data_IF_875218707929
#
_entry.id   IF_875218707929
#
_cell.length_a   1.000
_cell.length_b   1.000
_cell.length_c   1.000
_cell.angle_alpha   90.00
_cell.angle_beta   90.00
_cell.angle_gamma   90.00
#
_symmetry.space_group_name_H-M   'P 1'
#
loop_
_entity.id
_entity.type
_entity.pdbx_description
1 polymer ?
#
# COMPACT_ATOMS: atom_id res chain seq x y z
N UNK A 1 -22.53 -24.35 -9.29
CA UNK A 1 -23.24 -23.74 -8.56
C UNK A 1 -22.47 -22.76 -7.55
N UNK A 2 -22.28 -21.75 -8.03
CA UNK A 2 -21.40 -20.86 -6.69
C UNK A 2 -22.30 -20.60 -6.12
N UNK A 3 -22.25 -20.32 -4.85
CA UNK A 3 -22.81 -19.53 -3.05
C UNK A 3 -22.65 -18.44 -3.65
N UNK A 4 -24.48 -18.44 -3.49
CA UNK A 4 -24.94 -16.76 -3.92
C UNK A 4 -25.48 -15.58 -2.82
N UNK A 5 -23.73 -15.93 -2.32
CA UNK A 5 -23.72 -14.99 -1.04
C UNK A 5 -22.03 -14.38 -0.89
N UNK A 6 -21.88 -13.97 -1.88
CA UNK A 6 -20.21 -13.67 -2.07
C UNK A 6 -19.50 -13.05 -0.86
N UNK A 7 -18.91 -13.91 -0.32
CA UNK A 7 -17.69 -13.87 0.84
C UNK A 7 -16.38 -14.02 0.68
N UNK A 8 -15.58 -13.88 -0.86
CA UNK A 8 -14.91 -14.66 -1.15
C UNK A 8 -13.63 -13.68 -0.38
N UNK A 9 -13.71 -13.06 0.01
CA UNK A 9 -12.71 -12.18 1.10
C UNK A 9 -12.53 -12.38 2.20
N UNK A 10 -13.99 -13.09 3.05
CA UNK A 10 -14.00 -13.61 3.88
C UNK A 10 -12.46 -14.52 4.83
N UNK A 11 -11.82 -13.41 6.01
CA UNK A 11 -10.97 -14.12 6.48
C UNK A 11 -9.26 -14.13 5.73
N UNK A 12 -9.73 -13.20 4.77
CA UNK A 12 -8.69 -13.09 3.77
C UNK A 12 -7.80 -12.07 4.79
N UNK A 13 -6.14 -12.09 4.50
CA UNK A 13 -5.40 -10.99 5.22
C UNK A 13 -4.46 -10.38 3.92
N UNK A 14 -5.08 -8.68 4.68
CA UNK A 14 -4.24 -7.72 3.30
C UNK A 14 -3.04 -7.18 4.48
N UNK A 15 -1.92 -6.54 4.02
CA UNK A 15 -1.22 -5.70 4.52
C UNK A 15 -1.61 -4.35 3.56
N UNK A 16 -1.27 -3.10 3.97
CA UNK A 16 -1.55 -1.88 3.57
C UNK A 16 0.33 -0.79 3.42
N UNK A 17 0.57 -1.35 2.37
CA UNK A 17 1.42 -0.88 2.07
C UNK A 17 1.79 0.64 1.14
N UNK A 18 2.71 1.21 1.76
CA UNK A 18 3.11 2.70 1.46
C UNK A 18 3.83 3.84 2.15
N UNK A 19 3.62 4.96 1.48
CA UNK A 19 4.50 6.13 2.38
C UNK A 19 4.13 6.57 4.12
N UNK A 20 4.63 6.77 4.59
CA UNK A 20 4.58 6.80 6.41
C UNK A 20 5.70 8.23 6.67
N UNK A 21 6.70 8.14 5.72
CA UNK A 21 7.66 9.44 5.95
C UNK A 21 7.38 9.70 4.60
N UNK A 22 8.36 10.92 4.73
CA UNK A 22 7.99 11.89 3.58
C UNK A 22 6.35 12.48 2.86
N UNK A 23 6.02 12.32 4.22
CA UNK A 23 4.26 12.63 3.92
C UNK A 23 3.96 14.09 4.29
N UNK A 24 3.22 14.70 4.13
CA UNK A 24 2.85 16.31 4.65
C UNK A 24 2.35 16.03 6.28
N UNK A 25 1.89 15.11 7.18
CA UNK A 25 2.21 15.07 8.27
C UNK A 25 2.01 13.57 8.80
N UNK A 26 2.54 12.64 9.21
CA UNK A 26 3.04 11.26 10.38
C UNK A 26 1.46 11.71 11.07
N UNK A 27 1.26 12.42 11.58
CA UNK A 27 0.18 12.43 12.65
C UNK A 27 -1.29 12.78 12.05
N UNK A 28 -1.62 13.21 10.70
CA UNK A 28 -2.70 13.56 9.84
C UNK A 28 -2.85 11.93 9.25
N UNK A 29 -1.60 11.76 8.50
CA UNK A 29 -1.90 10.36 7.80
C UNK A 29 -1.99 8.88 8.65
N UNK A 30 -1.43 8.95 9.80
CA UNK A 30 -1.78 7.85 11.20
C UNK A 30 -3.40 8.28 11.43
N UNK A 31 -3.69 9.12 11.41
CA UNK A 31 -5.12 9.49 12.18
C UNK A 31 -6.31 9.40 11.01
N UNK A 32 -6.39 9.75 10.03
CA UNK A 32 -7.40 10.17 8.98
C UNK A 32 -6.47 10.09 7.61
N UNK A 33 -5.36 9.30 7.36
CA UNK A 33 -4.99 9.18 6.23
C UNK A 33 -5.90 7.72 5.36
N UNK A 34 -5.40 7.31 3.91
CA UNK A 34 -6.04 6.71 3.32
C UNK A 34 -6.43 5.46 3.61
N UNK A 35 -5.39 4.89 4.86
CA UNK A 35 -5.05 3.21 5.25
C UNK A 35 -6.23 3.16 6.19
N UNK A 36 -6.80 3.98 7.18
CA UNK A 36 -7.92 3.93 7.67
C UNK A 36 -9.54 3.44 6.95
N UNK A 37 -9.15 4.36 5.51
CA UNK A 37 -10.86 3.78 5.40
C UNK A 37 -10.74 2.73 4.30
N UNK A 38 -9.67 2.66 3.96
CA UNK A 38 -9.06 1.24 2.96
C UNK A 38 -9.33 0.32 4.03
N UNK A 39 -8.81 0.24 5.52
CA UNK A 39 -8.76 -0.63 6.64
C UNK A 39 -10.34 -0.75 7.20
N UNK A 40 -11.27 0.20 7.19
CA UNK A 40 -11.92 0.15 7.75
C UNK A 40 -13.30 -0.49 6.25
N UNK A 41 -12.92 -0.32 5.46
CA UNK A 41 -13.87 -0.84 3.68
C UNK A 41 -13.32 -2.44 3.45
N UNK A 42 -12.01 -2.83 4.23
CA UNK A 42 -11.70 -4.45 3.97
C UNK A 42 -12.00 -5.20 5.31
N UNK A 43 -12.31 -4.49 6.31
CA UNK A 43 -12.76 -4.90 7.79
C UNK A 43 -14.32 -5.18 7.52
N UNK A 44 -15.16 -4.06 6.72
CA UNK A 44 -16.50 -4.80 6.17
C UNK A 44 -16.79 -5.59 5.66
N UNK A 45 -15.89 -6.52 4.88
CA UNK A 45 -15.66 -7.64 4.11
C UNK A 45 -15.05 -8.95 4.85
N UNK A 46 -14.99 -8.67 6.31
CA UNK A 46 -14.21 -9.66 7.07
C UNK A 46 -12.81 -9.68 6.91
N UNK A 47 -12.35 -8.68 6.62
CA UNK A 47 -10.67 -9.36 6.02
C UNK A 47 -10.00 -8.62 6.92
N UNK A 48 -8.90 -9.09 7.74
CA UNK A 48 -7.57 -9.24 8.76
C UNK A 48 -6.75 -8.10 7.87
N UNK A 49 -6.77 -6.96 8.72
CA UNK A 49 -6.18 -5.96 8.21
C UNK A 49 -4.91 -5.54 8.97
N UNK A 50 -3.67 -5.81 8.29
CA UNK A 50 -2.25 -5.24 8.58
C UNK A 50 -2.10 -3.93 8.51
N UNK A 51 -1.85 -3.02 9.04
CA UNK A 51 -1.23 -1.73 9.03
C UNK A 51 -0.60 -1.46 9.72
N UNK A 52 1.02 -0.67 9.29
CA UNK A 52 2.45 -0.81 9.56
C UNK A 52 2.49 0.53 10.94
N UNK A 53 1.45 1.49 10.57
CA UNK A 53 1.18 2.24 12.10
C UNK A 53 0.85 1.46 13.47
N UNK A 54 0.16 0.29 13.47
CA UNK A 54 -0.68 -0.57 14.09
C UNK A 54 -0.07 -2.09 14.20
N UNK A 55 0.86 -2.21 14.57
CA UNK A 55 1.49 -3.59 14.55
C UNK A 55 1.28 -4.53 15.68
N UNK A 56 0.35 -5.60 15.30
CA UNK A 56 -0.13 -6.72 16.01
C UNK A 56 1.16 -7.08 17.00
N UNK A 57 0.55 -7.78 18.32
CA UNK A 57 1.61 -8.38 19.24
C UNK A 57 2.06 -9.06 18.63
N UNK A 58 3.18 -9.66 19.32
CA UNK A 58 4.15 -10.64 18.99
C UNK A 58 4.34 -11.90 19.95
N UNK A 59 3.70 -13.02 19.55
CA UNK A 59 3.15 -13.50 20.75
C UNK A 59 4.78 -14.40 21.45
N UNK A 60 4.76 -14.07 22.47
CA UNK A 60 5.83 -14.26 23.65
C UNK A 60 7.25 -12.82 23.23
N UNK A 61 6.88 -11.72 22.74
CA UNK A 61 7.55 -10.59 22.70
C UNK A 61 6.99 -9.66 23.25
N UNK A 62 7.67 -8.46 24.13
CA UNK A 62 7.04 -7.44 24.60
C UNK A 62 7.49 -6.36 23.55
N UNK A 63 6.53 -5.87 22.90
CA UNK A 63 6.74 -4.55 22.15
C UNK A 63 7.23 -4.18 21.31
N UNK A 64 7.90 -5.63 20.52
CA UNK A 64 8.52 -5.97 19.00
C UNK A 64 8.04 -5.18 18.05
N UNK A 65 8.90 -4.53 17.91
CA UNK A 65 8.59 -3.93 15.99
C UNK A 65 8.07 -2.62 16.28
N UNK A 66 7.43 -2.31 17.67
CA UNK A 66 6.80 -1.15 17.85
C UNK A 66 7.63 -0.01 17.61
N UNK A 67 7.56 1.23 16.81
CA UNK A 67 8.04 2.80 16.31
C UNK A 67 7.53 3.39 17.21
N UNK A 68 8.18 3.80 18.25
CA UNK A 68 8.31 5.05 19.41
C UNK A 68 8.53 6.06 18.44
N UNK A 69 8.26 7.80 19.41
CA UNK A 69 8.50 8.93 18.97
C UNK A 69 10.18 9.26 18.67
N UNK A 70 11.07 8.11 19.40
CA UNK A 70 12.51 7.96 19.28
C UNK A 70 13.09 7.56 18.31
N UNK A 71 12.74 6.91 17.22
CA UNK A 71 13.34 6.08 16.10
C UNK A 71 13.61 6.88 15.11
N UNK A 72 13.01 7.77 15.24
CA UNK A 72 13.80 9.28 13.85
C UNK A 72 14.83 9.50 13.93
N UNK A 73 15.88 9.40 15.17
CA UNK A 73 17.36 10.34 14.98
C UNK A 73 18.37 9.71 15.13
N UNK A 74 18.34 7.96 15.07
CA UNK A 74 19.29 7.24 15.55
C UNK A 74 19.97 7.06 14.02
N UNK A 75 19.86 7.68 13.15
CA UNK A 75 20.63 8.19 11.75
C UNK A 75 21.84 9.02 11.82
N UNK A 76 21.46 9.73 12.86
CA UNK A 76 22.43 11.01 12.99
C UNK A 76 23.97 10.44 13.47
N UNK A 77 23.77 9.08 14.10
CA UNK A 77 25.26 8.42 14.81
C UNK A 77 25.22 7.16 13.43
N UNK A 78 25.55 7.22 11.97
CA UNK A 78 25.69 6.85 11.14
C UNK A 78 26.99 7.43 10.71
N UNK A 79 28.01 5.97 10.18
CA UNK A 79 29.23 6.93 10.03
C UNK A 79 29.81 5.68 8.83
N UNK A 80 30.73 5.92 8.24
CA UNK A 80 31.66 5.66 6.73
C UNK A 80 32.71 5.34 7.29
N UNK A 81 33.41 5.68 8.34
CA UNK A 81 34.94 5.58 8.82
C UNK A 81 34.97 3.76 8.87
N UNK A 82 36.12 3.60 8.38
CA UNK A 82 36.42 1.94 8.97
C UNK A 82 36.82 1.67 10.27
N UNK A 83 36.96 0.37 10.51
CA UNK A 83 37.66 -0.14 11.79
C UNK A 83 36.88 -0.45 12.65
N UNK A 84 37.36 -0.91 13.86
CA UNK A 84 35.81 -1.61 14.99
C UNK A 84 34.84 -0.57 15.55
N UNK A 85 35.65 1.05 15.36
CA UNK A 85 34.21 1.88 15.75
C UNK A 85 33.33 2.50 14.98
N UNK A 86 33.76 2.27 13.64
CA UNK A 86 32.76 2.33 12.61
C UNK A 86 31.75 1.54 12.37
N UNK A 87 32.33 0.46 12.45
CA UNK A 87 31.87 -1.13 12.29
C UNK A 87 30.28 -1.38 13.26
N UNK A 88 31.09 -1.00 15.03
CA UNK A 88 30.38 -1.01 15.59
C UNK A 88 29.37 0.19 15.52
N UNK A 89 29.56 1.58 15.45
CA UNK A 89 28.44 2.56 14.80
C UNK A 89 27.02 1.75 14.15
N UNK A 90 27.90 1.78 13.02
CA UNK A 90 26.90 0.96 11.55
C UNK A 90 25.60 -0.60 12.12
N UNK A 91 26.24 -1.44 13.38
CA UNK A 91 26.04 -2.56 13.73
C UNK A 91 24.67 -2.15 14.12
N UNK A 92 25.24 -1.38 14.99
CA UNK A 92 24.05 -0.23 16.56
C UNK A 92 22.99 0.37 15.94
N UNK A 93 23.49 0.83 14.47
CA UNK A 93 22.11 1.42 14.12
C UNK A 93 21.15 0.28 12.89
N UNK A 94 21.84 -0.30 12.47
CA UNK A 94 21.23 -1.67 11.52
C UNK A 94 20.19 -2.83 12.20
N UNK A 95 20.97 -2.94 14.02
CA UNK A 95 19.81 -4.02 14.70
C UNK A 95 19.31 -3.45 15.27
N UNK A 96 19.13 -2.06 15.40
CA UNK A 96 18.08 -0.97 16.34
C UNK A 96 16.76 -0.75 15.64
N UNK A 97 16.50 -0.95 13.89
CA UNK A 97 15.90 -0.95 13.16
C UNK A 97 15.28 -1.83 12.91
N UNK A 98 16.24 -3.26 13.17
CA UNK A 98 15.78 -4.64 12.70
C UNK A 98 14.47 -5.17 13.12
N UNK A 99 13.97 -4.86 14.16
CA UNK A 99 12.86 -5.64 14.63
C UNK A 99 11.11 -4.84 14.18
N UNK A 100 11.53 -3.45 13.96
CA UNK A 100 10.93 -2.43 12.66
C UNK A 100 10.39 -3.32 11.41
N UNK A 101 11.51 -3.41 10.45
CA UNK A 101 11.26 -3.91 9.66
C UNK A 101 11.01 -5.72 8.97
N UNK A 102 11.62 -6.40 10.23
CA UNK A 102 11.18 -7.42 10.57
C UNK A 102 9.36 -7.47 10.21
N UNK A 103 9.23 -7.01 11.44
CA UNK A 103 7.85 -7.53 11.62
C UNK A 103 6.71 -6.68 10.37
N UNK A 104 6.98 -5.96 9.65
CA UNK A 104 6.53 -5.08 8.90
C UNK A 104 6.58 -6.36 7.47
N UNK A 105 8.13 -6.85 7.18
CA UNK A 105 7.76 -7.65 5.69
C UNK A 105 6.99 -9.46 6.76
N UNK A 106 7.23 -9.45 8.32
CA UNK A 106 6.21 -10.73 8.62
C UNK A 106 4.79 -10.50 7.97
N UNK A 107 4.44 -9.12 8.26
CA UNK A 107 2.61 -9.30 7.85
C UNK A 107 2.64 -9.47 6.03
N UNK A 108 3.65 -8.61 6.00
CA UNK A 108 3.82 -8.80 4.21
C UNK A 108 3.25 -10.38 3.80
N UNK A 109 4.14 -11.51 4.80
CA UNK A 109 4.78 -12.58 4.43
C UNK A 109 3.10 -13.81 5.21
N UNK A 110 2.64 -12.92 5.64
CA UNK A 110 1.35 -13.55 6.27
C UNK A 110 -0.08 -12.63 5.54
N UNK A 111 0.07 -12.11 5.08
CA UNK A 111 -0.96 -11.85 4.01
C UNK A 111 -1.41 -12.45 2.80
N UNK A 112 -2.22 -12.38 2.19
CA UNK A 112 -2.95 -13.48 1.43
C UNK A 112 -2.96 -12.35 -0.04
N UNK A 113 -2.92 -11.09 0.62
CA UNK A 113 -2.64 -9.95 -0.98
C UNK A 113 -2.16 -8.82 0.08
N UNK A 114 -1.82 -7.79 -1.35
CA UNK A 114 -1.43 -6.53 -0.87
C UNK A 114 -2.09 -5.49 -1.09
N UNK A 115 -2.47 -4.52 -0.31
CA UNK A 115 -2.83 -3.10 -1.13
C UNK A 115 -1.71 -1.85 -1.35
N UNK A 116 -0.92 -1.54 -2.38
CA UNK A 116 -0.12 -0.52 -2.01
C UNK A 116 -0.12 1.16 -2.96
N UNK A 117 -0.31 1.97 -1.62
CA UNK A 117 -0.20 3.14 -2.25
C UNK A 117 0.92 3.84 -2.69
N UNK A 118 1.13 4.32 -3.72
CA UNK A 118 2.34 4.79 -4.45
C UNK A 118 2.57 5.75 -5.44
N UNK A 119 2.28 7.40 -4.60
CA UNK A 119 2.15 8.37 -4.78
C UNK A 119 3.79 8.68 -5.55
N UNK A 120 4.10 8.83 -6.84
CA UNK A 120 5.41 8.87 -7.47
C UNK A 120 6.36 10.26 -7.38
N UNK A 121 5.88 11.44 -6.40
CA UNK A 121 6.44 12.55 -6.25
C UNK A 121 6.51 12.51 -4.18
N UNK A 122 6.64 11.09 -3.88
CA UNK A 122 6.65 10.26 -2.72
C UNK A 122 7.93 9.48 -2.80
N UNK A 123 9.52 10.05 -1.57
CA UNK A 123 10.57 8.61 -1.88
C UNK A 123 9.41 7.74 -0.74
N UNK A 124 9.62 6.68 -1.32
CA UNK A 124 9.39 5.57 -0.64
C UNK A 124 10.46 4.32 -0.72
N UNK A 125 11.11 3.41 0.36
CA UNK A 125 12.19 2.30 -0.10
C UNK A 125 11.19 1.17 0.62
N UNK A 126 10.34 1.28 1.81
CA UNK A 126 9.65 -0.28 2.15
C UNK A 126 8.64 -0.47 1.37
N UNK A 127 7.97 0.72 0.59
CA UNK A 127 6.70 -0.13 -0.40
C UNK A 127 7.74 -1.15 -1.22
N UNK A 128 8.87 -0.54 -2.21
CA UNK A 128 9.13 -1.46 -3.22
C UNK A 128 9.43 -2.61 -2.52
N UNK A 129 10.01 -2.46 -1.69
CA UNK A 129 10.87 -4.06 -0.76
C UNK A 129 9.65 -5.36 -0.48
N UNK A 130 8.53 -4.24 0.21
CA UNK A 130 6.82 -5.41 0.51
C UNK A 130 6.54 -5.95 -0.86
N UNK A 131 6.74 -4.87 -1.83
CA UNK A 131 5.77 -5.28 -3.30
C UNK A 131 6.36 -6.23 -3.81
N UNK A 132 8.08 -6.19 -4.06
CA UNK A 132 9.11 -7.51 -4.21
C UNK A 132 8.55 -8.99 -3.57
N UNK A 133 8.72 -8.51 -2.31
CA UNK A 133 8.83 -9.84 -1.52
C UNK A 133 7.28 -10.40 -1.79
N UNK A 134 6.03 -9.95 -1.86
CA UNK A 134 4.75 -10.18 -1.95
C UNK A 134 4.94 -10.84 -3.59
N UNK A 135 5.30 -10.35 -4.48
CA UNK A 135 5.40 -11.03 -5.66
C UNK A 135 6.46 -12.40 -5.67
N UNK A 136 7.39 -12.39 -5.34
CA UNK A 136 7.73 -13.22 -4.99
C UNK A 136 7.49 -14.57 -4.83
N UNK A 137 6.61 -14.32 -3.34
CA UNK A 137 5.32 -15.51 -3.32
C UNK A 137 4.12 -15.75 -3.89
N UNK A 138 4.17 -14.83 -5.15
CA UNK A 138 3.10 -15.04 -6.19
C UNK A 138 1.62 -14.12 -5.47
N UNK A 139 1.67 -13.36 -4.61
CA UNK A 139 0.84 -12.86 -3.98
C UNK A 139 0.29 -11.34 -4.64
N UNK A 140 -1.24 -11.34 -5.17
CA UNK A 140 -1.62 -10.14 -6.06
C UNK A 140 -1.43 -8.80 -5.10
N UNK A 141 -1.03 -7.82 -5.61
CA UNK A 141 -0.43 -6.75 -5.11
C UNK A 141 -1.33 -5.72 -6.01
N UNK A 142 -2.42 -4.67 -5.22
CA UNK A 142 -3.39 -3.79 -5.74
C UNK A 142 -2.68 -2.68 -5.76
N UNK A 143 -2.50 -2.31 -6.84
CA UNK A 143 -1.20 -1.13 -7.03
C UNK A 143 -1.93 0.52 -7.10
N UNK A 144 -2.12 1.40 -6.55
CA UNK A 144 -2.75 2.65 -6.62
C UNK A 144 -1.23 3.94 -6.79
N UNK A 145 -1.50 4.51 -8.23
CA UNK A 145 -0.93 5.07 -8.20
C UNK A 145 -1.25 6.54 -8.96
N UNK A 146 -1.89 7.91 -7.98
CA UNK A 146 -2.93 8.46 -8.18
C UNK A 146 -1.69 9.38 -9.34
N UNK A 147 -2.81 10.66 -9.59
CA UNK A 147 -2.62 11.60 -10.23
C UNK A 147 -1.44 12.37 -9.73
N UNK A 148 -0.83 13.20 -9.75
CA UNK A 148 0.13 13.85 -9.18
C UNK A 148 0.48 15.29 -9.92
N UNK A 149 -0.09 16.49 -9.64
CA UNK A 149 0.12 17.85 -10.46
C UNK A 149 0.29 18.56 -8.79
N UNK A 150 1.30 19.98 -9.09
CA UNK A 150 1.49 20.37 -8.52
C UNK A 150 1.27 22.02 -8.42
N UNK A 151 -0.07 22.17 -8.16
CA UNK A 151 -0.76 23.83 -8.64
C UNK A 151 0.29 24.90 -7.81
N UNK A 152 0.63 24.49 -6.84
CA UNK A 152 1.46 25.92 -5.94
C UNK A 152 2.97 26.24 -6.87
N UNK A 153 3.16 24.86 -6.93
CA UNK A 153 4.89 25.37 -7.72
C UNK A 153 3.89 26.42 -9.21
N UNK A 154 3.22 25.66 -9.69
CA UNK A 154 2.73 26.76 -10.92
C UNK A 154 2.34 27.78 -10.36
N UNK A 155 2.02 28.53 -9.32
CA UNK A 155 1.05 29.36 -9.15
C UNK A 155 2.43 30.21 -8.65
N UNK A 156 3.47 29.77 -8.10
CA UNK A 156 4.38 30.28 -7.56
C UNK A 156 5.31 30.38 -8.89
N UNK A 157 5.16 30.03 -9.87
CA UNK A 157 6.30 30.01 -11.37
C UNK A 157 5.29 31.77 -11.67
N UNK A 158 4.38 31.49 -11.58
CA UNK A 158 3.28 32.90 -12.52
C UNK A 158 3.60 33.54 -11.58
N UNK A 159 3.21 33.84 -10.33
CA UNK A 159 4.39 34.61 -9.15
C UNK A 159 5.20 35.63 -9.51
N UNK A 160 6.46 34.43 -9.95
CA UNK A 160 7.43 34.61 -10.15
C UNK A 160 8.02 35.66 -11.61
N UNK A 161 6.97 35.42 -12.59
CA UNK A 161 7.31 36.17 -13.75
C UNK A 161 8.25 36.97 -13.90
N UNK A 162 7.61 38.14 -13.15
CA UNK A 162 8.68 39.23 -13.14
C UNK A 162 9.91 39.58 -12.48
N UNK A 163 9.90 38.53 -11.70
CA UNK A 163 12.00 38.01 -10.88
C UNK A 163 12.44 36.87 -11.89
N UNK A 164 13.17 37.40 -12.81
CA UNK A 164 14.22 36.54 -13.31
C UNK A 164 14.65 35.48 -12.68
N UNK A 165 15.64 36.02 -11.41
CA UNK A 165 16.29 35.95 -10.59
C UNK A 165 15.62 34.32 -9.60
N UNK A 166 14.03 34.94 -9.44
CA UNK A 166 13.77 33.89 -8.40
C UNK A 166 13.23 32.62 -9.61
N UNK A 167 12.77 33.14 -10.68
CA UNK A 167 12.35 31.98 -11.62
C UNK A 167 14.00 31.47 -11.92
N UNK A 168 15.17 31.81 -11.94
CA UNK A 168 16.97 30.59 -12.19
C UNK A 168 16.57 29.80 -10.64
N UNK A 169 16.09 30.86 -9.96
CA UNK A 169 16.21 29.59 -8.80
C UNK A 169 15.30 28.97 -8.06
N UNK A 170 14.00 28.75 -8.81
CA UNK A 170 13.05 27.54 -8.96
C UNK A 170 13.43 26.70 -9.76
N UNK A 171 13.78 27.10 -10.87
CA UNK A 171 14.25 25.71 -11.84
C UNK A 171 15.38 25.25 -11.04
N UNK A 172 16.14 26.16 -10.35
CA UNK A 172 17.35 25.25 -9.73
C UNK A 172 16.77 24.61 -8.66
N UNK A 173 16.32 24.58 -7.99
CA UNK A 173 15.41 23.97 -6.84
C UNK A 173 14.40 22.72 -7.49
N UNK A 174 13.73 22.86 -8.43
CA UNK A 174 13.01 21.86 -9.86
C UNK A 174 14.30 20.92 -9.96
N UNK A 175 15.18 20.94 -10.14
CA UNK A 175 16.75 19.98 -10.41
C UNK A 175 16.63 19.16 -9.52
N UNK A 176 17.02 19.83 -8.16
CA UNK A 176 17.81 19.45 -6.96
C UNK A 176 16.63 18.44 -6.61
N UNK A 177 15.51 18.94 -6.49
CA UNK A 177 14.32 18.06 -5.58
C UNK A 177 13.84 17.52 -6.57
N UNK A 178 13.63 16.14 -6.96
CA UNK A 178 12.89 15.45 -7.44
C UNK A 178 11.69 15.84 -7.72
N UNK A 179 11.05 16.90 -8.54
CA UNK A 179 9.76 17.22 -8.86
C UNK A 179 9.52 16.42 -10.03
N UNK A 180 8.79 15.69 -10.04
CA UNK A 180 8.11 15.51 -11.44
C UNK A 180 6.24 14.89 -11.07
N UNK A 181 5.34 15.77 -11.90
CA UNK A 181 4.12 15.31 -12.35
C UNK A 181 3.89 14.22 -12.59
N UNK A 182 3.10 13.19 -12.39
CA UNK A 182 2.41 12.16 -13.02
C UNK A 182 0.64 12.79 -13.62
N UNK A 183 0.54 13.04 -14.58
CA UNK A 183 -0.92 13.81 -15.71
C UNK A 183 -1.84 12.74 -15.53
N UNK A 184 -0.77 11.54 -15.86
CA UNK A 184 -2.07 10.43 -16.47
C UNK A 184 -2.11 8.83 -14.97
N UNK A 185 -1.72 9.17 -14.17
CA UNK A 185 -1.65 8.23 -13.35
C UNK A 185 -0.27 7.12 -13.10
N UNK A 186 0.56 7.11 -14.61
CA UNK A 186 0.98 6.06 -14.83
C UNK A 186 2.14 5.00 -14.07
N UNK A 187 1.69 4.06 -13.45
CA UNK A 187 3.25 3.48 -11.87
C UNK A 187 4.31 3.62 -13.41
N UNK A 188 5.49 3.42 -12.48
CA UNK A 188 6.65 3.19 -12.77
C UNK A 188 6.54 2.27 -14.14
N UNK A 189 7.91 1.95 -14.99
CA UNK A 189 7.69 1.17 -15.91
C UNK A 189 8.65 -0.49 -15.39
N UNK A 190 8.83 -0.04 -14.03
CA UNK A 190 9.38 -1.35 -13.24
C UNK A 190 8.47 -1.95 -12.55
N UNK A 191 6.98 -1.44 -12.29
CA UNK A 191 6.09 -1.95 -11.74
C UNK A 191 5.15 -2.39 -12.58
N UNK A 192 4.74 -2.32 -13.87
CA UNK A 192 4.10 -2.73 -14.96
C UNK A 192 4.79 -4.48 -14.84
N UNK A 193 5.82 -5.19 -15.36
CA UNK A 193 5.68 -6.20 -15.54
C UNK A 193 5.79 -7.43 -13.77
N UNK A 194 6.16 -6.15 -12.82
CA UNK A 194 6.36 -7.08 -11.52
C UNK A 194 4.95 -7.29 -11.03
N UNK A 195 4.07 -6.33 -11.05
CA UNK A 195 2.49 -6.60 -10.94
C UNK A 195 1.86 -7.06 -11.80
N UNK A 196 1.90 -7.00 -12.66
CA UNK A 196 1.29 -6.99 -13.95
C UNK A 196 -0.53 -6.25 -14.36
N UNK A 197 -0.78 -6.32 -15.84
CA UNK A 197 -1.92 -5.03 -15.98
C UNK A 197 -3.08 -5.09 -15.13
N UNK A 198 -3.79 -5.74 -14.55
CA UNK A 198 -4.95 -5.57 -14.08
C UNK A 198 -4.54 -5.37 -12.69
N UNK A 199 -3.34 -5.31 -12.35
CA UNK A 199 -3.94 -4.96 -10.60
C UNK A 199 -3.24 -3.30 -10.35
N UNK A 200 -3.33 -2.51 -11.63
CA UNK A 200 -3.30 -1.12 -11.10
C UNK A 200 -4.63 0.00 -11.21
N UNK A 201 -4.57 0.66 -10.65
CA UNK A 201 -5.60 1.45 -10.05
C UNK A 201 -5.02 2.99 -10.25
N UNK A 202 -5.47 3.85 -10.64
CA UNK A 202 -5.79 5.67 -10.39
C UNK A 202 -6.11 6.31 -9.53
N UNK A 203 -6.70 5.48 -8.64
CA UNK A 203 -7.24 6.21 -7.51
C UNK A 203 -7.54 5.21 -5.81
N UNK A 204 -8.46 5.28 -5.11
CA UNK A 204 -9.21 4.65 -4.62
C UNK A 204 -10.59 4.63 -4.52
N UNK A 205 -11.45 6.03 -5.25
CA UNK A 205 -12.52 5.87 -5.63
C UNK A 205 -13.64 5.84 -4.11
N UNK A 206 -13.02 6.92 -3.26
CA UNK A 206 -13.79 6.96 -1.88
C UNK A 206 -15.06 7.29 -1.94
N UNK A 207 -15.43 8.51 -2.70
CA UNK A 207 -16.59 8.98 -2.95
C UNK A 207 -17.89 7.88 -3.11
N UNK A 208 -17.68 7.00 -3.55
CA UNK A 208 -19.15 5.76 -3.71
C UNK A 208 -19.13 5.44 -2.30
N UNK A 209 -18.09 5.35 -1.61
CA UNK A 209 -18.33 4.76 0.35
C UNK A 209 -18.44 5.58 1.09
N UNK A 210 -18.40 6.90 0.90
CA UNK A 210 -18.08 7.93 2.09
C UNK A 210 -19.53 8.48 2.99
N UNK A 211 -20.42 8.13 2.32
CA UNK A 211 -21.90 7.85 2.92
C UNK A 211 -21.98 6.71 4.10
N UNK A 212 -21.61 5.58 3.16
CA UNK A 212 -22.21 4.48 3.77
C UNK A 212 -20.86 4.53 5.22
N UNK A 213 -19.71 4.19 4.96
CA UNK A 213 -18.56 4.60 6.26
C UNK A 213 -18.60 5.99 7.03
N UNK A 214 -19.34 6.94 6.95
CA UNK A 214 -19.87 8.38 7.49
C UNK A 214 -18.49 9.15 7.26
N UNK A 215 -17.71 9.03 6.46
CA UNK A 215 -15.83 9.47 6.36
C UNK A 215 -16.33 10.68 6.04
N UNK A 216 -15.23 11.51 7.29
CA UNK A 216 -15.62 13.06 7.00
C UNK A 216 -14.37 13.54 5.80
N UNK A 217 -14.72 14.53 5.06
CA UNK A 217 -13.85 14.85 4.16
C UNK A 217 -12.56 15.13 4.68
N UNK A 218 -11.17 14.21 3.53
CA UNK A 218 -10.01 14.51 3.15
C UNK A 218 -9.28 15.65 2.06
N UNK A 219 -7.86 15.56 2.12
CA UNK A 219 -7.06 16.20 1.18
C UNK A 219 -7.72 15.25 0.02
N UNK A 220 -7.47 13.84 -0.03
CA UNK A 220 -7.95 12.91 -0.81
C UNK A 220 -9.01 12.90 -1.47
N UNK A 221 -9.98 13.48 -1.24
CA UNK A 221 -11.63 13.72 -1.62
C UNK A 221 -11.35 14.82 -2.61
N UNK A 222 -11.27 15.85 -2.28
CA UNK A 222 -10.51 16.91 -3.02
C UNK A 222 -9.72 16.56 -4.62
N UNK A 223 -8.89 15.72 -3.99
CA UNK A 223 -7.78 15.53 -5.09
C UNK A 223 -8.62 14.28 -5.86
N UNK A 224 -9.94 13.46 -5.36
CA UNK A 224 -10.30 12.69 -6.48
C UNK A 224 -11.31 13.32 -7.36
N UNK A 225 -11.63 14.43 -6.19
CA UNK A 225 -12.93 15.54 -7.58
C UNK A 225 -12.54 15.67 -8.01
N UNK A 226 -11.61 16.17 -8.24
CA UNK A 226 -10.91 17.30 -9.22
C UNK A 226 -10.24 16.40 -10.12
N UNK A 227 -9.81 15.04 -10.26
CA UNK A 227 -9.09 14.04 -10.66
C UNK A 227 -9.76 13.04 -10.79
N UNK A 228 -11.05 12.73 -11.36
CA UNK A 228 -11.92 11.48 -10.84
C UNK A 228 -10.78 9.89 -11.74
N UNK A 229 -11.05 9.25 -10.51
CA UNK A 229 -10.69 8.06 -11.13
C UNK A 229 -11.11 7.33 -12.07
N UNK A 230 -10.60 6.50 -12.67
CA UNK A 230 -10.86 5.76 -14.18
C UNK A 230 -11.26 4.12 -13.81
N UNK A 231 -10.07 3.47 -13.03
CA UNK A 231 -10.28 2.57 -12.20
C UNK A 231 -10.00 2.67 -10.77
N UNK A 232 -10.46 2.96 -10.11
CA UNK A 232 -11.12 3.01 -8.77
C UNK A 232 -11.04 1.31 -8.21
N UNK A 233 -9.43 1.59 -7.27
CA UNK A 233 -9.38 0.61 -5.89
C UNK A 233 -10.81 -0.33 -5.26
N UNK A 234 -11.72 0.51 -4.62
CA UNK A 234 -12.32 -0.24 -3.63
C UNK A 234 -13.52 -0.81 -4.57
N UNK A 235 -14.32 0.05 -5.65
CA UNK A 235 -15.12 -0.81 -6.29
C UNK A 235 -14.59 -2.02 -6.65
N UNK A 236 -13.39 -2.11 -7.50
CA UNK A 236 -12.67 -3.59 -7.77
C UNK A 236 -12.47 -4.59 -6.95
N UNK A 237 -12.08 -4.04 -5.09
CA UNK A 237 -12.37 -5.13 -4.18
C UNK A 237 -13.61 -5.33 -3.74
N UNK A 238 -14.63 -4.33 -4.15
CA UNK A 238 -16.14 -4.93 -3.59
C UNK A 238 -16.53 -5.84 -4.55
N UNK A 239 -16.06 -5.95 -6.23
CA UNK A 239 -16.65 -6.84 -6.59
C UNK A 239 -15.87 -8.47 -6.56
N UNK A 240 -14.69 -8.19 -6.21
CA UNK A 240 -13.63 -9.09 -6.07
C UNK A 240 -13.96 -10.00 -4.77
N UNK A 241 -15.15 -9.47 -3.74
CA UNK A 241 -15.41 -10.03 -2.55
C UNK A 241 -17.07 -10.95 -3.57
N UNK A 242 -17.32 -10.88 -4.55
CA UNK A 242 -18.34 -11.73 -5.35
C UNK A 242 -18.00 -12.48 -5.98
N UNK A 243 -16.79 -12.51 -6.64
CA UNK A 243 -16.16 -13.12 -7.72
C UNK A 243 -14.70 -13.13 -7.95
N UNK A 244 -14.45 -13.82 -8.15
CA UNK A 244 -12.67 -13.94 -8.54
C UNK A 244 -12.58 -12.68 -9.69
N UNK A 245 -11.55 -12.34 -9.60
CA UNK A 245 -11.05 -11.08 -10.55
C UNK A 245 -10.44 -11.60 -11.57
N UNK A 246 -10.68 -11.35 -12.78
CA UNK A 246 -10.17 -11.63 -14.21
C UNK A 246 -8.85 -10.86 -14.57
N UNK A 247 -8.01 -11.76 -15.43
CA UNK A 247 -7.03 -11.48 -15.92
C UNK A 247 -7.07 -11.42 -17.76
N UNK A 248 -6.29 -10.41 -18.39
CA UNK A 248 -6.47 -11.01 -19.65
C UNK A 248 -5.37 -11.94 -20.45
N UNK A 249 -5.86 -12.61 -20.72
CA UNK A 249 -4.77 -13.72 -21.52
C UNK A 249 -4.69 -13.24 -22.78
N UNK A 250 -3.20 -13.19 -22.87
CA UNK A 250 -2.83 -12.58 -24.21
C UNK A 250 -2.51 -13.31 -25.28
N UNK A 251 -2.55 -14.71 -24.79
CA UNK A 251 -2.78 -15.85 -26.12
C UNK A 251 -4.20 -16.26 -26.51
N UNK A 252 -5.10 -16.29 -25.33
CA UNK A 252 -6.42 -16.70 -25.47
C UNK A 252 -7.28 -15.55 -26.55
N UNK A 253 -6.61 -14.33 -25.93
CA UNK A 253 -7.32 -13.09 -26.41
C UNK A 253 -8.37 -12.47 -25.26
N UNK A 254 -8.23 -13.16 -24.46
CA UNK A 254 -9.88 -13.06 -23.42
C UNK A 254 -9.63 -13.25 -21.78
N UNK A 255 -10.52 -12.90 -20.92
CA UNK A 255 -10.41 -12.88 -19.82
C UNK A 255 -10.61 -13.97 -19.28
N UNK A 256 -9.69 -14.43 -18.42
CA UNK A 256 -10.26 -15.79 -17.42
C UNK A 256 -9.81 -15.60 -16.45
N UNK A 257 -9.84 -16.60 -15.18
CA UNK A 257 -10.30 -15.96 -14.00
C UNK A 257 -8.63 -15.89 -13.72
N UNK A 258 -8.53 -15.30 -12.58
CA UNK A 258 -6.89 -14.97 -11.95
C UNK A 258 -6.44 -15.24 -11.49
N UNK A 259 -5.91 -16.70 -11.22
CA UNK A 259 -5.25 -17.73 -10.09
C UNK A 259 -4.15 -17.25 -9.31
N UNK A 260 -3.70 -15.72 -9.54
CA UNK A 260 -3.01 -15.57 -8.24
C UNK A 260 -4.10 -14.82 -6.81
N UNK A 261 -5.52 -15.43 -6.98
CA UNK A 261 -6.08 -15.10 -6.08
C UNK A 261 -6.11 -16.44 -5.13
N UNK A 262 -5.34 -16.77 -5.12
CA UNK A 262 -5.40 -17.87 -4.09
C UNK A 262 -5.81 -17.23 -2.51
N UNK A 263 -6.96 -17.58 -2.32
CA UNK A 263 -7.77 -16.89 -1.30
C UNK A 263 -8.00 -18.84 -0.69
N UNK A 264 -7.94 -19.30 1.11
CA UNK A 264 -7.91 -20.21 1.57
C UNK A 264 -9.06 -20.46 2.47
N UNK A 265 -10.17 -21.69 2.35
CA UNK A 265 -11.47 -21.69 3.03
C UNK A 265 -10.75 -22.78 3.78
N UNK A 266 -10.26 -22.17 4.92
CA UNK A 266 -9.61 -22.80 6.25
C UNK A 266 -10.91 -23.51 6.92
N UNK A 267 -11.75 -24.52 7.33
CA UNK A 267 -12.02 -24.73 8.83
C UNK A 267 -11.01 -25.44 9.18
N UNK A 268 -11.52 -24.63 11.04
CA UNK A 268 -10.32 -25.61 12.01
C UNK A 268 -11.04 -26.83 12.52
N UNK A 269 -10.74 -28.03 11.64
CA UNK A 269 -11.15 -29.30 12.77
C UNK A 269 -10.40 -29.23 14.45
N UNK A 270 -11.36 -29.52 15.61
CA UNK A 270 -10.60 -29.62 16.97
C UNK A 270 -9.38 -30.58 16.89
N UNK A 271 -8.54 -29.87 17.83
CA UNK A 271 -7.20 -30.19 17.95
C UNK A 271 -6.16 -30.02 17.30
N UNK A 272 -6.34 -29.30 16.20
CA UNK A 272 -4.98 -29.21 14.97
C UNK A 272 -4.83 -29.78 14.65
N UNK A 273 -6.23 -30.45 13.88
CA UNK A 273 -5.90 -31.41 12.61
C UNK A 273 -5.57 -30.67 11.30
N UNK A 274 -5.15 -31.83 10.49
CA UNK A 274 -4.47 -31.29 9.59
C UNK A 274 -5.91 -30.06 8.53
N UNK A 275 -5.46 -29.08 8.09
CA UNK A 275 -5.99 -28.20 7.24
C UNK A 275 -6.90 -29.49 6.08
N UNK A 276 -8.29 -29.06 6.18
CA UNK A 276 -8.97 -30.16 5.21
C UNK A 276 -9.93 -28.61 4.84
N UNK A 277 -10.12 -28.73 3.61
CA UNK A 277 -11.22 -27.78 2.70
C UNK A 277 -12.63 -28.02 3.12
N UNK A 278 -13.50 -27.00 3.32
CA UNK A 278 -15.11 -27.37 3.49
C UNK A 278 -15.43 -28.51 2.76
N UNK A 279 -16.74 -29.38 3.52
CA UNK A 279 -17.06 -30.60 2.84
C UNK A 279 -17.85 -30.00 2.51
N UNK A 280 -17.92 -29.95 0.90
CA UNK A 280 -18.80 -29.32 -0.08
C UNK A 280 -20.41 -30.32 0.78
N UNK A 281 -21.67 -29.82 1.58
CA UNK A 281 -22.47 -30.71 1.62
C UNK A 281 -23.21 -30.61 0.67
N UNK A 282 -23.13 -32.15 0.65
CA UNK A 282 -24.19 -32.68 -0.84
C UNK A 282 -25.04 -32.47 -1.14
N UNK A 283 -25.28 -32.18 -2.26
CA UNK A 283 -26.98 -32.09 -2.83
C UNK A 283 -27.80 -33.69 -2.97
N UNK A 284 -28.95 -33.24 -2.04
CA UNK A 284 -30.12 -33.78 -1.75
C UNK A 284 -30.59 -33.32 -2.41
#
# INVERSE_FOLDING_TARGET
MGDENGNLLQDARVYLSGPMDFVASRAVEKATGWRNRVGQFLRFYGVTVFDPWEKPEVRGMHEFGKEGEGTTDVRAGWTYKGGKEGASARSKIAESFWPALHIDLRMVDTSDFVVCYCPTNIYSVGTPHEIILARQQRKPVLFVSPYVHFDKLHELRQHLAGDPKGLQLLDELAREVPIKENLNASPSLWYMPLVGGEHFFDGFGFAQYRDQFAWPEIALDTHERNHPPQKPLLPFIAAANQKLPQKWDHRLEDFVDNDDWLLWDLSREDGGSACAGAKAQGSK
#
